data_IF_519198411637
#
_entry.id   IF_519198411637
#
_cell.length_a   1.000
_cell.length_b   1.000
_cell.length_c   1.000
_cell.angle_alpha   90.00
_cell.angle_beta   90.00
_cell.angle_gamma   90.00
#
_symmetry.space_group_name_H-M   'P 1'
#
loop_
_entity.id
_entity.type
_entity.pdbx_description
1 polymer ?
#
# COMPACT_ATOMS: atom_id res chain seq x y z
N UNK A 1 -9.22 12.57 2.36
CA UNK A 1 -8.07 11.53 1.75
C UNK A 1 -7.10 12.11 2.38
N UNK A 2 -6.10 11.58 3.06
CA UNK A 2 -4.84 12.12 3.53
C UNK A 2 -3.67 11.63 2.99
N UNK A 3 -3.59 10.48 2.47
CA UNK A 3 -2.72 9.85 1.15
C UNK A 3 -3.29 9.71 -0.49
N UNK A 4 -2.75 9.92 -1.09
CA UNK A 4 -2.96 10.46 -2.20
C UNK A 4 -2.75 9.25 -3.43
N UNK A 5 -1.61 8.25 -2.85
CA UNK A 5 -1.50 6.78 -3.12
C UNK A 5 -2.42 5.73 -3.28
N UNK A 6 -3.60 5.53 -2.25
CA UNK A 6 -4.11 4.30 -1.44
C UNK A 6 -4.65 3.31 -2.62
N UNK A 7 -4.81 2.30 -2.31
CA UNK A 7 -5.09 1.40 -3.12
C UNK A 7 -6.63 1.01 -2.23
N UNK A 8 -6.25 0.99 -0.70
CA UNK A 8 -7.19 0.70 0.47
C UNK A 8 -7.68 1.64 1.29
N UNK A 9 -8.96 1.33 1.90
CA UNK A 9 -8.78 2.08 3.33
C UNK A 9 -8.28 1.64 4.72
N UNK A 10 -7.40 2.60 4.87
CA UNK A 10 -6.51 1.85 6.01
C UNK A 10 -7.35 1.54 7.55
N UNK A 11 -8.55 3.04 7.57
CA UNK A 11 -9.01 2.88 8.71
C UNK A 11 -10.39 2.32 9.04
N UNK A 12 -11.42 1.80 8.04
CA UNK A 12 -11.99 1.19 8.34
C UNK A 12 -11.79 -0.46 8.16
N UNK A 13 -10.93 -1.28 7.10
CA UNK A 13 -10.33 -2.62 7.21
C UNK A 13 -9.70 -2.75 8.33
N UNK A 14 -8.92 -1.82 9.59
CA UNK A 14 -8.52 -2.15 10.53
C UNK A 14 -9.37 -2.45 11.40
N UNK A 15 -10.69 -1.67 11.41
CA UNK A 15 -11.78 -1.43 12.10
C UNK A 15 -13.23 -2.93 12.42
N UNK A 16 -12.74 -3.05 11.19
CA UNK A 16 -13.19 -4.11 10.95
C UNK A 16 -12.66 -5.36 10.97
N UNK A 17 -11.49 -5.36 11.05
CA UNK A 17 -10.70 -6.69 11.74
C UNK A 17 -10.21 -6.53 13.13
N UNK A 18 -10.53 -5.46 14.08
CA UNK A 18 -10.36 -5.30 15.42
C UNK A 18 -11.34 -5.63 15.86
N UNK A 19 -12.70 -5.32 15.12
CA UNK A 19 -14.08 -6.22 15.90
C UNK A 19 -14.37 -7.38 16.17
N UNK A 20 -13.48 -8.22 14.87
CA UNK A 20 -13.85 -9.19 14.64
C UNK A 20 -12.60 -10.17 15.83
N UNK A 21 -11.72 -9.61 15.93
CA UNK A 21 -10.88 -10.05 16.60
C UNK A 21 -10.56 -9.82 18.17
N UNK A 22 -11.56 -8.90 18.93
CA UNK A 22 -11.70 -8.23 19.77
C UNK A 22 -11.52 -9.35 20.97
N UNK A 23 -12.24 -10.77 20.97
CA UNK A 23 -12.03 -11.46 22.12
C UNK A 23 -10.42 -11.99 22.22
N UNK A 24 -9.68 -12.05 21.10
CA UNK A 24 -8.27 -12.30 21.32
C UNK A 24 -7.24 -11.32 22.02
N UNK A 25 -7.68 -9.58 22.25
CA UNK A 25 -6.89 -8.57 22.69
C UNK A 25 -7.15 -9.16 24.49
N UNK A 26 -8.60 -9.87 24.90
CA UNK A 26 -8.84 -9.60 26.27
C UNK A 26 -7.76 -11.31 27.29
N UNK A 27 -7.49 -12.13 26.27
CA UNK A 27 -7.43 -13.85 26.83
C UNK A 27 -5.74 -13.85 25.95
N UNK A 28 -5.09 -14.66 26.50
CA UNK A 28 -3.75 -14.89 25.92
C UNK A 28 -3.84 -17.00 25.60
N UNK A 29 -4.85 -17.10 24.65
CA UNK A 29 -5.28 -17.99 23.96
C UNK A 29 -4.24 -18.45 23.22
N UNK A 30 -3.44 -17.53 22.25
CA UNK A 30 -2.50 -18.05 21.10
C UNK A 30 -0.97 -18.28 21.63
N UNK A 31 -0.23 -19.15 20.65
CA UNK A 31 1.14 -19.84 21.47
C UNK A 31 2.00 -19.00 21.63
N UNK A 32 2.13 -17.40 20.64
CA UNK A 32 2.98 -16.48 20.78
C UNK A 32 2.18 -14.93 20.52
N UNK A 33 2.52 -13.61 20.72
CA UNK A 33 2.11 -12.64 19.91
C UNK A 33 2.17 -12.98 18.68
N UNK A 34 0.77 -12.49 18.18
CA UNK A 34 0.41 -12.31 16.38
C UNK A 34 0.39 -10.51 16.88
N UNK A 35 1.08 -10.26 15.41
CA UNK A 35 1.23 -8.88 15.51
C UNK A 35 0.69 -8.67 13.73
N UNK A 36 -0.57 -8.02 13.71
CA UNK A 36 -1.28 -7.92 12.13
C UNK A 36 -0.85 -6.29 12.09
N UNK A 37 -0.49 -6.49 10.58
CA UNK A 37 -0.53 -4.94 10.59
C UNK A 37 -0.87 -4.54 9.13
N UNK A 38 -1.33 -3.43 8.72
CA UNK A 38 -1.52 -2.95 7.22
C UNK A 38 -1.43 -1.65 6.74
N UNK A 39 -0.92 -2.23 5.38
CA UNK A 39 -0.50 -0.61 5.05
C UNK A 39 -1.68 -0.38 3.08
N UNK A 40 -1.87 0.33 3.07
CA UNK A 40 -2.71 1.03 2.31
C UNK A 40 -1.64 1.22 0.82
N UNK A 41 -1.01 0.43 0.74
CA UNK A 41 -0.06 0.94 -0.52
C UNK A 41 1.55 0.17 -0.08
N UNK A 42 1.87 -0.09 -1.67
CA UNK A 42 3.28 -1.06 -1.65
C UNK A 42 4.64 -0.29 -0.94
N UNK A 43 3.82 1.50 -0.63
CA UNK A 43 4.95 1.93 0.11
C UNK A 43 5.01 1.28 1.53
N UNK A 44 4.27 1.14 1.80
CA UNK A 44 4.57 -0.19 2.90
C UNK A 44 5.10 0.62 4.59
N UNK A 45 4.63 2.00 4.66
CA UNK A 45 4.22 3.16 5.70
C UNK A 45 3.97 2.64 6.77
N UNK A 46 4.98 1.72 7.72
CA UNK A 46 5.04 0.80 8.56
C UNK A 46 5.49 -0.37 9.13
N UNK A 47 4.70 -1.35 9.46
CA UNK A 47 5.30 -2.62 9.79
C UNK A 47 5.11 -3.66 8.97
N UNK A 48 3.80 -3.53 7.61
CA UNK A 48 3.42 -4.60 7.05
C UNK A 48 4.33 -5.95 6.39
N UNK A 49 6.13 -5.46 6.07
CA UNK A 49 6.87 -5.85 5.31
C UNK A 49 7.96 -7.00 6.56
N UNK A 50 7.21 -6.77 7.79
CA UNK A 50 8.06 -7.72 9.21
C UNK A 50 6.73 -8.20 10.36
N UNK A 51 5.11 -8.21 9.71
CA UNK A 51 4.67 -8.68 10.22
C UNK A 51 3.86 -9.55 10.32
N UNK A 52 3.38 -10.36 11.47
CA UNK A 52 2.93 -12.01 11.25
C UNK A 52 2.21 -12.11 9.91
N UNK A 53 1.10 -10.98 10.26
CA UNK A 53 0.34 -11.62 9.38
C UNK A 53 -0.05 -9.97 8.65
N UNK A 54 0.13 -9.94 7.73
CA UNK A 54 -0.02 -8.19 6.34
C UNK A 54 -1.03 -8.15 5.26
N UNK A 55 -1.86 -7.25 5.80
CA UNK A 55 -2.80 -7.00 4.61
C UNK A 55 -2.43 -5.55 3.70
N UNK A 56 -1.95 -5.86 2.86
CA UNK A 56 -1.64 -5.11 1.94
C UNK A 56 -2.40 -4.78 0.91
N UNK A 57 -2.44 -2.89 0.77
CA UNK A 57 -3.24 -2.93 -0.30
C UNK A 57 -2.29 -2.66 -1.73
N UNK A 58 -2.70 -3.66 -3.41
CA UNK A 58 -2.21 -3.41 -4.20
C UNK A 58 -2.87 -2.94 -5.56
N UNK A 59 -2.48 -2.31 -6.91
CA UNK A 59 -3.03 -1.53 -7.51
C UNK A 59 -2.64 -3.06 -8.57
N UNK A 60 -4.11 -3.41 -9.21
CA UNK A 60 -3.95 -4.67 -10.87
C UNK A 60 -3.74 -4.28 -11.44
N UNK A 61 -4.05 -2.99 -11.78
CA UNK A 61 -3.96 -2.32 -13.47
C UNK A 61 -2.71 -1.37 -13.41
N UNK A 62 -1.94 -0.86 -15.00
CA UNK A 62 -1.28 0.02 -14.92
C UNK A 62 -1.67 1.42 -14.48
N UNK A 63 -0.56 2.35 -14.32
CA UNK A 63 -1.03 3.88 -13.86
C UNK A 63 -1.77 4.02 -15.57
N UNK A 64 -2.76 5.25 -15.21
CA UNK A 64 -3.51 6.04 -16.62
C UNK A 64 -2.62 7.00 -16.81
N UNK A 65 -1.89 7.06 -17.91
CA UNK A 65 -1.41 8.35 -18.33
C UNK A 65 -1.87 9.65 -19.09
N UNK A 66 -1.69 10.58 -17.72
CA UNK A 66 -2.36 12.40 -18.33
C UNK A 66 -1.46 12.30 -19.80
N UNK A 67 -1.24 12.53 -20.90
CA UNK A 67 -0.27 13.39 -21.61
C UNK A 67 -0.02 14.57 -21.84
N UNK A 68 -1.09 15.13 -21.31
CA UNK A 68 -0.97 16.57 -21.22
C UNK A 68 -0.48 17.02 -20.56
N UNK A 69 -0.53 16.50 -18.93
CA UNK A 69 0.14 17.65 -17.83
C UNK A 69 1.29 16.74 -17.34
N UNK A 70 1.74 15.30 -18.02
CA UNK A 70 2.99 14.94 -17.62
C UNK A 70 4.47 15.35 -17.83
N UNK A 71 4.27 16.31 -18.98
CA UNK A 71 5.90 17.14 -19.45
C UNK A 71 5.62 18.62 -18.45
N UNK A 72 4.26 19.28 -17.92
CA UNK A 72 4.47 20.37 -17.12
C UNK A 72 4.83 20.15 -15.62
N UNK A 73 4.30 18.69 -15.53
CA UNK A 73 4.36 18.28 -13.85
C UNK A 73 5.43 17.10 -13.06
N UNK A 74 5.88 16.62 -14.62
CA UNK A 74 6.72 15.59 -14.35
C UNK A 74 8.32 15.72 -14.77
N UNK A 75 9.61 15.62 -13.96
CA UNK A 75 10.96 15.38 -14.67
C UNK A 75 10.81 13.93 -15.12
N UNK A 76 11.06 13.84 -16.66
CA UNK A 76 10.88 12.45 -17.62
C UNK A 76 11.95 11.52 -17.22
N UNK A 77 13.10 12.14 -17.01
CA UNK A 77 14.02 11.17 -16.21
C UNK A 77 14.21 10.49 -14.61
N UNK A 78 13.45 10.92 -14.22
CA UNK A 78 13.18 10.15 -12.86
C UNK A 78 11.80 9.52 -12.83
N UNK A 79 10.86 10.02 -13.73
CA UNK A 79 9.63 8.94 -13.90
C UNK A 79 10.28 7.54 -14.41
N UNK A 80 10.99 8.06 -15.65
CA UNK A 80 11.33 6.56 -16.16
C UNK A 80 12.28 5.86 -15.14
N UNK A 81 13.23 6.36 -13.97
CA UNK A 81 13.95 5.87 -13.30
C UNK A 81 13.47 5.28 -12.29
N UNK A 82 12.22 5.50 -11.94
CA UNK A 82 11.05 4.91 -10.21
C UNK A 82 10.96 3.74 -11.08
N UNK A 83 10.22 3.10 -12.15
CA UNK A 83 9.79 1.74 -12.53
C UNK A 83 11.10 0.71 -11.91
N UNK A 84 11.03 -0.59 -11.39
CA UNK A 84 11.93 -1.16 -11.18
C UNK A 84 11.96 -2.11 -12.28
N UNK A 85 10.59 -1.87 -12.97
CA UNK A 85 10.97 -3.05 -14.01
C UNK A 85 11.35 -2.61 -15.54
N UNK A 86 11.96 -1.49 -15.53
CA UNK A 86 11.77 -0.63 -16.81
C UNK A 86 10.78 -0.46 -17.69
N UNK A 87 9.75 -0.58 -17.35
CA UNK A 87 7.88 -0.88 -17.90
C UNK A 87 7.96 0.49 -18.84
N UNK A 88 8.28 1.34 -18.41
CA UNK A 88 8.42 3.32 -18.32
C UNK A 88 8.91 3.55 -19.34
N UNK A 89 9.04 3.84 -20.61
CA UNK A 89 9.48 4.38 -21.88
C UNK A 89 9.49 5.81 -22.41
N UNK A 90 10.89 6.63 -22.86
CA UNK A 90 10.03 7.63 -23.36
C UNK A 90 9.03 7.13 -24.90
N UNK A 91 8.26 8.01 -25.42
CA UNK A 91 7.63 7.57 -26.72
C UNK A 91 8.12 8.84 -27.89
N UNK A 92 9.00 8.05 -28.61
CA UNK A 92 9.45 8.89 -30.22
C UNK A 92 8.22 8.56 -31.12
#
# INVERSE_FOLDING_TARGET
VHCHTPAIDASGVVKAVMDELAEYFHDKRLPAKVRISLACCLNMCGAVHCSDISILGIHRKPPLIEHDRLINVCEIPTTIAACPTAAIRPYN
#
